data_IF_960422758072
#
_entry.id   IF_960422758072
#
_cell.length_a   1.000
_cell.length_b   1.000
_cell.length_c   1.000
_cell.angle_alpha   90.00
_cell.angle_beta   90.00
_cell.angle_gamma   90.00
#
_symmetry.space_group_name_H-M   'P 1'
#
loop_
_entity.id
_entity.type
_entity.pdbx_description
1 polymer ?
#
# COMPACT_ATOMS: atom_id res chain seq x y z
N UNK A 1 -0.22 -3.79 -9.95
CA UNK A 1 -0.20 -3.80 -8.46
C UNK A 1 -2.09 -3.67 -7.50
N UNK A 2 -1.95 -4.26 -6.90
CA UNK A 2 -3.41 -4.42 -6.55
C UNK A 2 -2.79 -3.98 -4.85
N UNK A 3 -3.66 -2.78 -4.24
CA UNK A 3 -3.66 -2.44 -3.33
C UNK A 3 -5.18 -2.62 -2.28
N UNK A 4 -5.26 -3.28 -1.06
CA UNK A 4 -6.13 -3.78 -0.38
C UNK A 4 -6.50 -2.69 0.99
N UNK A 5 -7.22 -2.29 1.64
CA UNK A 5 -7.13 -1.56 3.01
C UNK A 5 -6.83 -3.04 3.87
N UNK A 6 -6.07 -2.32 4.92
CA UNK A 6 -6.10 -3.82 6.18
C UNK A 6 -6.27 -2.63 7.31
N UNK A 7 -7.52 -2.75 7.57
CA UNK A 7 -8.26 -2.41 8.54
C UNK A 7 -9.54 -1.19 8.89
N UNK A 8 -9.27 -0.73 9.76
CA UNK A 8 -10.35 0.61 9.65
C UNK A 8 -9.41 1.80 9.98
N UNK A 9 -9.57 2.95 8.80
CA UNK A 9 -8.85 4.12 8.99
C UNK A 9 -8.86 4.68 10.33
N UNK A 10 -8.14 4.75 11.05
CA UNK A 10 -8.13 6.08 12.63
C UNK A 10 -8.06 7.27 12.35
N UNK A 11 -8.98 7.96 12.82
CA UNK A 11 -9.10 9.18 12.60
C UNK A 11 -8.61 9.81 14.10
N UNK A 12 -7.69 11.06 14.10
CA UNK A 12 -7.06 11.64 14.90
C UNK A 12 -7.91 13.34 15.16
N UNK A 13 -8.25 13.73 15.86
CA UNK A 13 -8.72 15.21 15.62
C UNK A 13 -7.95 15.72 17.48
N UNK A 14 -6.93 17.21 16.43
CA UNK A 14 -6.48 17.82 17.58
C UNK A 14 -7.31 18.99 17.85
N UNK A 15 -8.39 19.31 17.32
CA UNK A 15 -9.07 20.59 17.86
C UNK A 15 -8.67 21.09 16.03
N UNK A 16 -7.71 21.34 15.53
CA UNK A 16 -7.51 22.22 14.48
C UNK A 16 -7.24 21.37 12.90
N UNK A 17 -6.73 20.35 13.27
CA UNK A 17 -6.28 19.11 12.03
C UNK A 17 -7.03 17.79 12.35
N UNK A 18 -7.42 16.94 11.55
CA UNK A 18 -8.08 15.67 11.58
C UNK A 18 -6.71 14.97 10.74
N UNK A 19 -5.78 14.07 11.18
CA UNK A 19 -5.25 12.92 11.05
C UNK A 19 -5.64 11.69 10.42
N UNK A 20 -5.89 11.36 9.48
CA UNK A 20 -6.65 10.41 8.88
C UNK A 20 -5.72 9.07 8.49
N UNK A 21 -5.04 8.04 9.39
CA UNK A 21 -4.24 7.15 9.34
C UNK A 21 -4.95 6.01 8.89
N UNK A 22 -4.33 5.00 7.51
CA UNK A 22 -5.06 4.43 6.90
C UNK A 22 -3.61 2.83 6.64
N UNK A 23 -4.10 1.97 7.20
CA UNK A 23 -2.68 0.62 6.77
C UNK A 23 -3.32 0.29 5.45
N UNK A 24 -2.37 0.13 4.42
CA UNK A 24 -2.32 -0.23 3.20
C UNK A 24 -1.35 -1.56 2.95
N UNK A 25 -2.41 -2.94 2.23
CA UNK A 25 -1.23 -4.24 1.82
C UNK A 25 -1.21 -3.53 0.15
N UNK A 26 0.04 -3.51 -0.61
CA UNK A 26 -0.11 -3.46 -1.48
C UNK A 26 0.83 -4.75 -2.38
N UNK A 27 -0.32 -5.65 -3.03
CA UNK A 27 1.09 -6.38 -3.32
C UNK A 27 1.24 -6.10 -5.25
N UNK A 28 2.91 -6.53 -5.47
CA UNK A 28 3.43 -6.40 -6.67
C UNK A 28 3.94 -7.97 -7.21
N UNK A 29 3.50 -7.93 -8.37
CA UNK A 29 3.87 -9.20 -9.06
C UNK A 29 5.45 -8.54 -10.32
N UNK A 30 6.03 -9.13 -10.02
CA UNK A 30 7.41 -9.25 -10.85
C UNK A 30 7.58 -10.53 -11.88
N UNK A 31 7.37 -9.64 -12.61
CA UNK A 31 7.93 -10.77 -13.94
C UNK A 31 8.90 -10.85 -15.00
N UNK A 32 9.83 -11.68 -15.06
CA UNK A 32 10.62 -11.38 -16.31
C UNK A 32 10.61 -12.69 -17.13
N UNK A 33 10.91 -11.94 -18.43
CA UNK A 33 10.90 -13.07 -19.79
C UNK A 33 12.35 -12.72 -20.29
N UNK A 34 11.90 -13.95 -21.16
CA UNK A 34 13.63 -13.85 -22.02
C UNK A 34 14.82 -14.98 -21.09
N UNK A 35 15.55 -15.12 -22.12
CA UNK A 35 16.78 -15.66 -21.67
C UNK A 35 17.27 -16.28 -19.81
N UNK A 36 17.16 -17.11 -19.54
CA UNK A 36 17.45 -17.30 -17.98
C UNK A 36 16.56 -16.54 -17.08
N UNK A 37 15.42 -16.31 -17.32
CA UNK A 37 14.35 -15.43 -16.42
C UNK A 37 14.26 -15.83 -15.10
N UNK A 38 14.32 -17.37 -15.27
CA UNK A 38 14.08 -17.92 -13.74
C UNK A 38 15.40 -17.59 -12.61
N UNK A 39 16.73 -17.52 -13.44
CA UNK A 39 17.48 -17.24 -12.48
C UNK A 39 17.49 -15.82 -12.04
N UNK A 40 17.08 -15.04 -12.93
CA UNK A 40 16.96 -13.75 -12.92
C UNK A 40 16.08 -13.23 -11.72
N UNK A 41 14.93 -13.92 -11.59
CA UNK A 41 13.73 -13.52 -10.60
C UNK A 41 14.35 -14.43 -9.13
N UNK A 42 14.74 -15.41 -9.23
CA UNK A 42 16.11 -15.88 -8.23
C UNK A 42 16.52 -14.89 -7.54
N UNK A 43 17.47 -14.06 -8.24
CA UNK A 43 18.34 -12.87 -8.13
C UNK A 43 17.84 -11.85 -7.31
N UNK A 44 16.39 -11.31 -8.43
CA UNK A 44 16.13 -10.46 -8.03
C UNK A 44 15.47 -10.52 -6.41
N UNK A 45 14.90 -11.68 -6.19
CA UNK A 45 14.38 -12.64 -4.83
C UNK A 45 15.11 -12.13 -3.58
N UNK A 46 16.10 -12.57 -3.93
CA UNK A 46 17.68 -12.33 -3.07
C UNK A 46 17.48 -11.00 -2.71
N UNK A 47 17.62 -10.25 -3.83
CA UNK A 47 18.43 -8.72 -3.35
C UNK A 47 17.48 -7.88 -3.21
N UNK A 48 15.87 -8.21 -3.24
CA UNK A 48 14.89 -7.61 -2.16
C UNK A 48 14.51 -8.40 -0.43
N UNK A 49 15.56 -9.56 -0.23
CA UNK A 49 15.33 -9.98 1.30
C UNK A 49 16.80 -9.36 1.89
N UNK A 50 17.38 -9.01 0.88
CA UNK A 50 19.02 -7.70 1.66
C UNK A 50 18.70 -6.78 2.52
N UNK A 51 18.95 -7.29 3.66
CA UNK A 51 19.02 -6.07 4.97
C UNK A 51 19.19 -4.66 4.22
N UNK A 52 20.23 -4.09 3.36
CA UNK A 52 19.92 -2.92 2.83
C UNK A 52 18.75 -2.64 1.89
N UNK A 53 18.00 -3.46 0.83
CA UNK A 53 16.46 -3.05 0.69
C UNK A 53 15.61 -2.88 2.17
N UNK A 54 15.58 -3.66 2.67
CA UNK A 54 14.42 -4.06 3.77
C UNK A 54 14.94 -2.78 4.90
N UNK A 55 16.03 -2.01 5.32
CA UNK A 55 16.31 -0.99 5.55
C UNK A 55 15.80 0.28 5.25
N UNK A 56 15.70 0.55 3.76
CA UNK A 56 15.29 1.32 2.68
C UNK A 56 14.12 1.14 2.88
N UNK A 57 13.09 0.22 3.00
CA UNK A 57 11.86 0.29 2.97
C UNK A 57 11.39 0.63 4.10
N UNK A 58 12.34 0.53 5.67
CA UNK A 58 11.53 1.05 6.37
C UNK A 58 11.80 2.47 7.43
N UNK A 59 13.10 2.97 6.33
CA UNK A 59 13.27 4.06 6.74
C UNK A 59 12.45 5.18 5.54
N UNK A 60 11.83 4.87 5.02
CA UNK A 60 10.31 5.09 4.42
C UNK A 60 9.02 4.88 4.59
N UNK A 61 8.86 3.62 5.77
CA UNK A 61 7.70 3.38 6.63
C UNK A 61 6.91 2.85 6.04
N UNK A 62 7.90 1.82 5.08
CA UNK A 62 7.25 0.58 4.24
C UNK A 62 7.77 -0.62 4.72
N UNK A 63 6.77 -1.62 4.95
CA UNK A 63 7.12 -3.13 5.38
C UNK A 63 6.93 -4.10 4.23
N UNK A 64 8.08 -4.75 4.41
CA UNK A 64 7.79 -6.41 3.50
C UNK A 64 7.03 -7.63 4.11
N UNK A 65 5.46 -7.68 4.15
CA UNK A 65 4.85 -8.86 4.81
C UNK A 65 5.21 -10.61 4.24
N UNK A 66 5.73 -10.79 3.02
CA UNK A 66 5.94 -11.43 2.26
C UNK A 66 6.29 -11.60 1.04
N UNK A 67 7.20 -12.65 0.61
CA UNK A 67 7.85 -13.15 -0.82
C UNK A 67 6.62 -13.91 -1.11
N UNK A 68 6.30 -14.59 -2.14
CA UNK A 68 6.01 -15.89 -2.46
C UNK A 68 7.13 -16.72 -3.16
N UNK A 69 7.09 -17.80 -3.43
CA UNK A 69 7.83 -18.59 -4.36
C UNK A 69 7.71 -18.25 -5.62
N UNK A 70 8.84 -18.65 -6.57
CA UNK A 70 9.27 -18.09 -7.55
C UNK A 70 8.40 -19.22 -8.36
N UNK A 71 7.56 -18.53 -9.43
CA UNK A 71 6.56 -19.74 -10.16
C UNK A 71 7.65 -19.51 -11.70
N UNK A 72 7.51 -20.54 -11.99
CA UNK A 72 8.25 -20.89 -13.09
C UNK A 72 6.60 -20.60 -14.27
N UNK A 73 6.79 -19.72 -15.13
CA UNK A 73 5.66 -19.83 -16.39
C UNK A 73 6.39 -20.26 -17.84
N UNK A 74 7.09 -20.80 -17.79
CA UNK A 74 7.95 -21.21 -19.07
C UNK A 74 6.84 -21.84 -20.17
N UNK A 75 6.71 -20.73 -21.45
CA UNK A 75 5.65 -21.62 -22.57
C UNK A 75 6.31 -21.93 -23.71
N UNK A 76 5.88 -22.58 -24.26
CA UNK A 76 6.25 -23.14 -25.43
C UNK A 76 5.46 -21.95 -26.86
N UNK A 77 5.99 -21.28 -27.06
CA UNK A 77 4.88 -20.02 -28.04
C UNK A 77 5.42 -20.17 -29.48
N UNK A 78 4.72 -20.78 -30.34
CA UNK A 78 4.99 -20.56 -32.27
C UNK A 78 6.54 -21.24 -32.43
N UNK A 79 6.35 -22.60 -32.21
CA UNK A 79 7.79 -23.12 -32.05
C UNK A 79 9.05 -22.97 -31.86
N UNK A 80 8.84 -21.53 -30.61
CA UNK A 80 9.53 -20.70 -29.61
C UNK A 80 9.51 -21.01 -28.53
N UNK A 81 10.84 -20.94 -27.32
CA UNK A 81 10.72 -21.32 -25.82
C UNK A 81 11.14 -20.15 -25.53
N UNK A 82 9.94 -19.52 -24.50
CA UNK A 82 9.89 -18.52 -23.50
C UNK A 82 9.75 -18.64 -22.87
N UNK A 83 11.21 -18.44 -21.87
CA UNK A 83 11.21 -18.77 -20.25
C UNK A 83 11.03 -17.64 -19.47
N UNK A 84 9.74 -17.64 -18.66
CA UNK A 84 9.25 -16.90 -17.84
C UNK A 84 8.95 -17.31 -15.74
N UNK A 85 9.61 -16.28 -15.85
CA UNK A 85 9.41 -16.04 -13.97
C UNK A 85 8.81 -15.43 -13.21
N UNK A 86 7.84 -15.54 -12.48
CA UNK A 86 7.03 -14.08 -11.72
C UNK A 86 7.20 -14.75 -10.35
N UNK A 87 7.31 -14.24 -9.59
CA UNK A 87 7.24 -13.92 -7.88
C UNK A 87 6.24 -12.47 -7.64
N UNK A 88 5.48 -12.52 -6.60
CA UNK A 88 4.98 -11.77 -6.04
C UNK A 88 5.29 -11.09 -4.59
N UNK A 89 5.31 -9.99 -4.29
CA UNK A 89 5.97 -9.08 -3.00
C UNK A 89 4.59 -8.50 -2.44
N UNK A 90 4.85 -8.86 -1.61
CA UNK A 90 3.26 -7.92 -0.48
C UNK A 90 4.14 -7.18 0.31
N UNK A 91 3.70 -6.13 0.31
CA UNK A 91 4.25 -4.87 1.22
C UNK A 91 3.18 -4.54 1.89
N UNK A 92 3.45 -3.73 3.10
CA UNK A 92 2.68 -3.18 4.16
C UNK A 92 2.78 -1.47 4.54
N UNK A 93 2.44 -0.17 4.10
CA UNK A 93 2.46 0.66 3.96
C UNK A 93 1.32 1.56 5.00
N UNK A 94 1.72 2.70 5.57
CA UNK A 94 0.74 3.69 6.03
C UNK A 94 0.23 4.86 4.96
N UNK A 95 -0.77 5.18 4.54
CA UNK A 95 -1.33 6.56 4.10
C UNK A 95 -1.95 7.25 5.66
N UNK A 96 -1.13 8.42 5.18
CA UNK A 96 -1.43 9.30 6.27
C UNK A 96 -1.98 10.74 5.47
N UNK A 97 -3.55 11.27 5.68
CA UNK A 97 -4.06 12.21 4.99
C UNK A 97 -3.67 13.03 6.18
N UNK A 98 -3.75 14.15 6.10
CA UNK A 98 -3.32 15.35 7.20
C UNK A 98 -4.15 16.78 6.58
N UNK A 99 -5.49 16.55 6.68
CA UNK A 99 -6.66 17.76 6.69
C UNK A 99 -6.43 19.27 7.91
N UNK A 100 -6.56 20.06 7.37
CA UNK A 100 -6.48 20.62 8.29
C UNK A 100 -8.57 20.96 8.63
N UNK A 101 -8.67 21.05 9.84
CA UNK A 101 -10.35 20.97 9.63
C UNK A 101 -10.30 22.03 11.06
N UNK A 102 -10.97 22.96 10.57
CA UNK A 102 -11.51 23.99 12.02
C UNK A 102 -12.17 23.14 12.53
N UNK A 103 -12.93 23.35 13.92
CA UNK A 103 -13.26 23.69 15.53
C UNK A 103 -14.91 23.92 14.65
N UNK A 104 -15.88 23.08 14.98
CA UNK A 104 -16.93 23.79 14.68
C UNK A 104 -17.80 24.46 15.90
N UNK A 105 -17.17 25.64 15.99
CA UNK A 105 -17.39 26.39 17.13
C UNK A 105 -19.27 26.64 17.53
N UNK A 106 -20.09 26.56 16.12
CA UNK A 106 -21.43 26.67 16.54
C UNK A 106 -21.90 26.25 14.77
N UNK A 107 -23.16 25.87 15.46
CA UNK A 107 -23.68 25.25 14.25
C UNK A 107 -25.64 25.78 14.48
N UNK A 108 -25.84 26.84 13.22
CA UNK A 108 -27.04 27.25 13.42
C UNK A 108 -27.92 26.75 12.30
N UNK A 109 -28.96 26.25 13.42
CA UNK A 109 -30.24 25.08 12.31
C UNK A 109 -31.27 26.02 12.36
N UNK A 110 -31.24 26.29 11.44
CA UNK A 110 -32.89 27.10 10.85
C UNK A 110 -33.62 25.94 10.64
N UNK A 111 -34.71 26.11 11.16
CA UNK A 111 -36.18 25.38 11.20
C UNK A 111 -37.23 25.89 11.25
N UNK A 112 -38.20 25.74 9.86
CA UNK A 112 -39.10 27.13 9.52
C UNK A 112 -39.81 28.44 10.34
N UNK A 113 -39.61 27.70 12.45
CA UNK A 113 -39.76 29.18 12.74
C UNK A 113 -39.19 29.22 14.20
N UNK A 114 -38.05 29.05 14.07
CA UNK A 114 -37.31 28.80 15.55
C UNK A 114 -35.69 28.72 15.34
N UNK A 115 -34.83 29.70 15.79
CA UNK A 115 -33.45 29.65 15.28
C UNK A 115 -32.83 29.21 17.06
N UNK A 116 -32.38 28.05 17.19
CA UNK A 116 -31.45 27.38 18.25
C UNK A 116 -30.69 26.94 17.76
N UNK A 117 -29.64 27.71 18.72
CA UNK A 117 -28.05 27.68 18.76
C UNK A 117 -27.62 26.68 20.26
N UNK A 118 -26.80 25.49 19.27
CA UNK A 118 -26.16 24.59 20.18
C UNK A 118 -25.09 24.52 20.10
N UNK A 119 -24.14 24.85 21.13
CA UNK A 119 -23.14 24.82 21.18
C UNK A 119 -22.72 25.85 22.54
N UNK A 120 -21.93 25.57 23.68
CA UNK A 120 -21.57 26.60 24.45
C UNK A 120 -19.83 25.82 25.34
#
# INVERSE_FOLDING_TARGET
MTSNEIGQATREFDGKRERITQSMQSTVSLSCFGRNSLAQCYKLKAIFQSSAFLSFLKSNHWGVIRFSDVRNLTATVGADYEERGQFDVVFSHHHIVDTPLESIESVEQRTNHLIQQIGG
#
